data_IF_656373148197
#
_entry.id   IF_656373148197
#
_cell.length_a   1.000
_cell.length_b   1.000
_cell.length_c   1.000
_cell.angle_alpha   90.00
_cell.angle_beta   90.00
_cell.angle_gamma   90.00
#
_symmetry.space_group_name_H-M   'P 1'
#
loop_
_entity.id
_entity.type
_entity.pdbx_description
1 polymer ?
#
# COMPACT_ATOMS: atom_id res chain seq x y z
N UNK A 1 59.45 8.42 0.66
CA UNK A 1 58.23 8.50 -0.63
C UNK A 1 57.15 7.39 0.00
N UNK A 2 56.53 7.26 0.66
CA UNK A 2 55.23 6.25 1.13
C UNK A 2 54.16 5.79 -0.64
N UNK A 3 54.61 5.02 -1.40
CA UNK A 3 54.12 4.99 -3.16
C UNK A 3 52.33 5.63 -3.13
N UNK A 4 52.24 6.45 -3.92
CA UNK A 4 51.14 7.39 -4.49
C UNK A 4 49.97 6.53 -4.69
N UNK A 5 50.76 4.91 -5.05
CA UNK A 5 50.06 3.92 -5.82
C UNK A 5 49.66 2.76 -4.87
N UNK A 6 49.57 2.58 -3.19
CA UNK A 6 49.20 2.53 -2.67
C UNK A 6 47.83 3.12 -1.81
N UNK A 7 47.66 4.31 -1.96
CA UNK A 7 46.60 5.02 -1.90
C UNK A 7 44.93 4.81 -2.56
N UNK A 8 45.65 4.37 -3.63
CA UNK A 8 44.73 4.50 -5.05
C UNK A 8 44.05 3.31 -4.75
N UNK A 9 44.45 2.35 -4.28
CA UNK A 9 43.99 0.59 -4.27
C UNK A 9 43.15 0.86 -3.05
N UNK A 10 43.06 1.91 -1.64
CA UNK A 10 42.17 2.13 -0.95
C UNK A 10 41.16 2.81 -1.01
N UNK A 11 41.34 3.33 -1.85
CA UNK A 11 39.76 4.61 -2.43
C UNK A 11 38.96 3.55 -3.03
N UNK A 12 39.42 2.56 -3.98
CA UNK A 12 38.29 1.71 -4.84
C UNK A 12 38.13 0.07 -3.80
N UNK A 13 38.46 0.22 -2.72
CA UNK A 13 37.64 -0.59 -2.08
C UNK A 13 36.64 -0.59 -1.48
N UNK A 14 36.51 1.37 -1.48
CA UNK A 14 35.19 1.69 -0.23
C UNK A 14 34.13 2.13 -1.20
N UNK A 15 34.08 1.93 -2.34
CA UNK A 15 32.99 2.14 -3.35
C UNK A 15 32.23 1.22 -3.76
N UNK A 16 32.55 -0.36 -3.28
CA UNK A 16 32.03 -1.25 -3.44
C UNK A 16 30.72 -2.11 -2.74
N UNK A 17 31.00 -1.35 -1.71
CA UNK A 17 30.37 -2.09 -0.47
C UNK A 17 28.93 -0.94 0.20
N UNK A 18 28.76 0.03 -1.33
CA UNK A 18 27.20 0.92 -0.86
C UNK A 18 26.63 -0.63 -1.65
N UNK A 19 26.22 -1.85 -1.18
CA UNK A 19 25.14 -2.31 -1.66
C UNK A 19 24.03 -1.31 -1.19
N UNK A 20 23.19 -0.26 -1.62
CA UNK A 20 22.29 -0.24 -0.63
C UNK A 20 21.03 -0.74 -1.04
N UNK A 21 20.90 -1.19 0.72
CA UNK A 21 19.91 -2.10 0.47
C UNK A 21 18.42 -1.21 -0.10
N UNK A 22 17.63 -1.77 -1.17
CA UNK A 22 16.97 -1.31 -1.97
C UNK A 22 15.52 -1.20 -1.02
N UNK A 23 15.02 -0.42 -0.25
CA UNK A 23 13.76 -0.39 0.23
C UNK A 23 12.76 -0.28 -0.85
N UNK A 24 12.00 -1.40 -0.42
CA UNK A 24 10.91 -1.72 -1.34
C UNK A 24 9.99 -0.70 -1.79
N UNK A 25 10.07 0.99 -2.58
CA UNK A 25 8.94 1.53 -2.71
C UNK A 25 7.92 1.27 -2.85
N UNK A 26 6.41 1.80 -2.24
CA UNK A 26 5.22 1.43 -2.02
C UNK A 26 4.69 1.15 -3.32
N UNK A 27 4.04 -0.06 -3.57
CA UNK A 27 2.91 -0.32 -5.07
C UNK A 27 2.00 -0.45 -4.64
N UNK A 28 0.99 -0.25 -5.24
CA UNK A 28 -0.72 -1.13 -4.97
C UNK A 28 -0.52 -2.17 -5.84
N UNK A 29 0.54 -2.55 -6.51
CA UNK A 29 0.08 -4.04 -7.41
C UNK A 29 0.80 -4.86 -6.50
N UNK A 30 -0.17 -6.20 -6.17
CA UNK A 30 0.37 -7.21 -5.56
C UNK A 30 -1.35 -7.68 -4.41
N UNK A 31 -1.00 -8.60 -3.59
CA UNK A 31 -2.16 -9.19 -3.09
C UNK A 31 -1.99 -8.65 -1.60
N UNK A 32 -3.51 -8.18 -1.34
CA UNK A 32 -3.68 -6.94 0.03
C UNK A 32 -5.07 -7.87 0.72
N UNK A 33 -4.63 -8.57 1.66
CA UNK A 33 -5.40 -9.11 3.13
C UNK A 33 -6.01 -7.91 3.78
N UNK A 34 -7.08 -8.10 3.90
CA UNK A 34 -7.76 -7.35 4.97
C UNK A 34 -7.60 -8.12 6.25
N UNK A 35 -7.21 -6.84 7.55
CA UNK A 35 -6.60 -7.37 8.81
C UNK A 35 -7.04 -6.42 9.82
N UNK A 36 -7.30 -5.23 9.39
CA UNK A 36 -7.83 -4.32 10.43
C UNK A 36 -8.80 -3.45 10.06
N UNK A 37 -9.87 -2.60 10.99
CA UNK A 37 -10.97 -1.66 10.96
C UNK A 37 -10.55 -0.68 12.11
N UNK A 38 -10.06 0.29 11.64
CA UNK A 38 -9.95 1.34 12.66
C UNK A 38 -11.44 2.53 12.56
N UNK A 39 -11.60 3.25 13.58
CA UNK A 39 -12.85 3.85 13.44
C UNK A 39 -12.97 4.82 14.61
N UNK A 40 -13.58 5.88 14.76
CA UNK A 40 -13.82 5.94 16.16
C UNK A 40 -15.23 6.57 16.73
N UNK A 41 -15.44 6.38 17.72
CA UNK A 41 -17.30 6.77 18.02
C UNK A 41 -17.42 7.45 18.89
N UNK A 42 -16.95 8.65 18.28
CA UNK A 42 -16.66 10.10 18.89
C UNK A 42 -16.12 10.12 20.62
N UNK A 43 -15.93 9.36 21.39
CA UNK A 43 -14.91 9.22 22.37
C UNK A 43 -13.72 9.01 22.51
N UNK A 44 -13.38 7.76 21.60
CA UNK A 44 -11.88 6.62 21.53
C UNK A 44 -12.00 6.52 19.99
N UNK A 45 -10.81 6.10 19.76
CA UNK A 45 -10.37 5.55 18.77
C UNK A 45 -10.36 4.36 18.87
N UNK A 46 -10.77 3.17 18.07
CA UNK A 46 -10.55 1.98 18.16
C UNK A 46 -10.53 1.03 16.56
N UNK A 47 -9.47 -0.34 17.29
CA UNK A 47 -9.09 -0.93 15.94
C UNK A 47 -9.89 -2.41 16.70
N UNK A 48 -9.90 -3.09 15.34
CA UNK A 48 -10.85 -4.08 15.29
C UNK A 48 -10.23 -5.11 14.38
N UNK A 49 -9.68 -6.22 14.81
CA UNK A 49 -8.78 -7.02 14.10
C UNK A 49 -9.88 -8.10 13.09
N UNK A 50 -9.40 -8.24 11.86
CA UNK A 50 -9.82 -9.29 10.47
C UNK A 50 -9.40 -10.37 10.53
N UNK A 51 -9.55 -11.58 10.96
CA UNK A 51 -9.43 -12.99 10.70
C UNK A 51 -9.12 -13.46 9.21
N UNK A 52 -10.30 -13.69 8.70
CA UNK A 52 -10.81 -13.58 7.25
C UNK A 52 -11.28 -12.89 6.45
N UNK A 53 -10.46 -11.58 6.39
CA UNK A 53 -10.70 -10.18 5.64
C UNK A 53 -11.03 -10.51 4.29
N UNK A 54 -11.11 -9.53 3.44
CA UNK A 54 -11.13 -9.76 2.05
C UNK A 54 -9.96 -9.00 2.02
N UNK A 55 -9.77 -9.80 0.23
CA UNK A 55 -8.60 -10.22 -0.32
C UNK A 55 -8.70 -8.77 -2.06
N UNK A 56 -7.71 -8.17 -1.94
CA UNK A 56 -7.63 -7.54 -3.14
C UNK A 56 -5.85 -7.77 -3.99
N UNK A 57 -5.99 -8.61 -5.35
CA UNK A 57 -5.11 -8.39 -5.56
C UNK A 57 -5.12 -7.61 -7.25
N UNK A 58 -4.11 -6.78 -7.36
CA UNK A 58 -4.25 -5.35 -8.16
C UNK A 58 -2.51 -6.22 -9.14
N UNK A 59 -3.02 -6.40 -10.20
CA UNK A 59 -2.36 -6.44 -11.55
C UNK A 59 -1.48 -5.67 -12.48
N UNK A 60 -1.05 -5.96 -13.02
CA UNK A 60 -0.75 -4.50 -13.92
C UNK A 60 -1.63 -4.50 -15.06
N UNK A 61 -1.74 -3.28 -15.83
CA UNK A 61 -3.00 -2.72 -16.39
C UNK A 61 -4.16 -2.71 -15.89
N UNK A 62 -4.14 -1.99 -15.12
CA UNK A 62 -5.18 -2.11 -14.26
C UNK A 62 -6.16 -2.83 -14.14
N UNK A 63 -5.72 -4.77 -13.89
CA UNK A 63 -7.00 -5.15 -13.61
C UNK A 63 -6.84 -5.51 -12.27
N UNK A 64 -8.02 -5.77 -11.73
CA UNK A 64 -8.14 -5.96 -10.22
C UNK A 64 -9.09 -7.80 -9.50
N UNK A 65 -8.52 -8.32 -8.20
CA UNK A 65 -9.22 -9.55 -8.32
C UNK A 65 -9.60 -9.47 -7.25
N UNK A 66 -10.85 -10.23 -6.88
CA UNK A 66 -10.89 -10.57 -5.36
C UNK A 66 -10.78 -12.15 -4.82
N UNK A 67 -11.04 -12.22 -3.88
CA UNK A 67 -10.64 -13.46 -2.72
C UNK A 67 -11.61 -14.53 -3.67
N UNK A 68 -12.10 -14.75 -4.69
CA UNK A 68 -13.10 -15.11 -5.30
C UNK A 68 -12.67 -15.56 -6.99
N UNK A 69 -11.71 -14.28 -7.01
CA UNK A 69 -11.17 -14.59 -7.97
C UNK A 69 -12.13 -13.92 -9.18
N UNK A 70 -13.25 -13.19 -8.60
CA UNK A 70 -13.69 -12.01 -9.69
C UNK A 70 -12.94 -11.01 -10.36
N UNK A 71 -13.10 -10.71 -11.71
CA UNK A 71 -12.35 -9.74 -11.93
C UNK A 71 -13.10 -8.90 -12.88
N UNK A 72 -12.23 -7.48 -11.95
CA UNK A 72 -12.73 -6.32 -12.10
C UNK A 72 -11.31 -5.12 -13.08
N UNK A 73 -11.23 -4.12 -12.72
CA UNK A 73 -10.38 -3.41 -12.64
C UNK A 73 -10.31 -2.46 -11.62
N UNK A 74 -9.10 -1.54 -12.07
CA UNK A 74 -8.80 -0.58 -11.31
C UNK A 74 -8.32 0.95 -11.50
N UNK A 75 -8.43 2.11 -10.97
CA UNK A 75 -7.81 3.32 -11.56
C UNK A 75 -7.21 3.86 -10.05
N UNK A 76 -5.84 4.54 -10.67
CA UNK A 76 -5.17 4.71 -8.88
C UNK A 76 -4.63 6.00 -9.60
N UNK A 77 -5.37 7.38 -9.08
CA UNK A 77 -4.61 8.68 -9.81
C UNK A 77 -4.27 9.56 -8.23
N UNK A 78 -3.00 9.52 -7.73
CA UNK A 78 -2.38 10.05 -6.75
C UNK A 78 -2.93 9.24 -5.67
N UNK A 79 -3.68 9.59 -4.58
CA UNK A 79 -4.40 8.82 -3.59
C UNK A 79 -5.77 8.17 -3.73
N UNK A 80 -6.61 8.53 -4.82
CA UNK A 80 -8.04 8.63 -5.51
C UNK A 80 -7.63 7.05 -5.78
N UNK A 81 -8.29 6.40 -5.05
CA UNK A 81 -8.90 4.98 -5.53
C UNK A 81 -10.22 4.45 -5.97
N UNK A 82 -10.18 4.31 -7.31
CA UNK A 82 -11.44 3.60 -7.87
C UNK A 82 -11.46 1.64 -8.07
N UNK A 83 -12.19 0.86 -7.40
CA UNK A 83 -12.08 -0.46 -7.62
C UNK A 83 -13.26 -0.61 -8.67
N UNK A 84 -13.61 -1.30 -9.88
CA UNK A 84 -14.57 -1.79 -10.60
C UNK A 84 -14.75 -3.49 -10.66
N UNK A 85 -16.10 -3.67 -9.81
CA UNK A 85 -16.07 -5.34 -10.04
C UNK A 85 -17.38 -5.44 -10.49
N UNK A 86 -18.18 -6.37 -11.08
CA UNK A 86 -19.48 -6.34 -11.74
C UNK A 86 -20.21 -5.87 -10.65
N UNK A 87 -20.50 -6.13 -9.70
CA UNK A 87 -21.39 -6.02 -8.53
C UNK A 87 -22.02 -3.93 -8.19
N UNK A 88 -20.36 -3.31 -8.55
CA UNK A 88 -20.21 -1.49 -8.77
C UNK A 88 -19.26 -1.12 -8.45
N UNK A 89 -18.96 -0.06 -8.31
CA UNK A 89 -17.39 0.69 -7.88
C UNK A 89 -17.71 1.13 -6.50
N UNK A 90 -16.06 0.78 -6.02
CA UNK A 90 -15.82 1.30 -4.57
C UNK A 90 -14.82 2.11 -4.96
N UNK A 91 -14.94 3.38 -3.98
CA UNK A 91 -13.88 4.18 -3.96
C UNK A 91 -13.26 4.20 -2.96
N UNK A 92 -12.26 4.28 -2.75
CA UNK A 92 -11.50 4.83 -1.69
C UNK A 92 -10.02 5.98 -1.72
N UNK A 93 -9.67 6.16 -1.05
CA UNK A 93 -8.38 7.55 -0.58
C UNK A 93 -7.39 6.48 -0.09
N UNK A 94 -6.54 6.38 -0.24
CA UNK A 94 -5.39 5.08 -0.69
C UNK A 94 -3.71 6.31 0.32
N UNK A 95 -3.53 5.80 1.65
CA UNK A 95 -3.00 6.09 2.60
C UNK A 95 -1.55 4.84 2.32
N UNK A 96 -0.14 5.13 3.07
CA UNK A 96 0.51 4.01 3.14
C UNK A 96 1.29 5.37 3.71
N UNK A 97 2.04 4.25 5.15
CA UNK A 97 2.84 5.15 5.94
C UNK A 97 4.62 4.00 5.50
N UNK A 98 5.65 4.69 6.07
CA UNK A 98 6.78 4.06 5.68
C UNK A 98 6.74 3.01 5.74
N UNK A 99 5.58 2.13 5.75
CA UNK A 99 5.84 0.75 5.66
C UNK A 99 5.30 -0.11 4.37
N UNK A 100 6.19 -0.46 3.62
CA UNK A 100 5.53 -0.93 2.21
C UNK A 100 4.27 -1.92 1.92
N UNK A 101 4.54 -2.21 3.08
CA UNK A 101 3.74 -3.67 3.53
C UNK A 101 2.29 -3.30 4.36
N UNK A 102 2.18 -1.95 3.89
CA UNK A 102 0.63 -1.86 4.92
C UNK A 102 0.14 -0.78 3.38
N UNK A 103 -1.62 -0.72 3.79
CA UNK A 103 -2.22 0.20 3.17
C UNK A 103 -3.31 0.28 3.67
N UNK A 104 -3.85 1.25 3.94
CA UNK A 104 -4.98 2.14 4.62
C UNK A 104 -5.68 2.50 3.13
N UNK A 105 -6.95 2.17 3.40
CA UNK A 105 -8.00 2.29 2.11
C UNK A 105 -9.12 3.03 3.35
N UNK A 106 -9.47 4.60 2.90
CA UNK A 106 -10.32 5.11 3.62
C UNK A 106 -11.24 5.12 2.22
N UNK A 107 -12.70 4.38 2.76
CA UNK A 107 -13.98 4.69 2.25
C UNK A 107 -14.54 6.16 1.59
N UNK A 108 -15.13 6.50 0.70
CA UNK A 108 -15.32 7.62 0.08
C UNK A 108 -16.48 7.25 -0.77
N UNK A 109 -17.06 8.06 -0.62
CA UNK A 109 -18.20 8.68 -1.90
C UNK A 109 -17.74 8.56 -3.63
N UNK A 110 -18.46 8.48 -4.34
CA UNK A 110 -17.79 8.57 -6.41
C UNK A 110 -17.04 10.26 -6.47
N UNK A 111 -17.72 10.75 -5.57
CA UNK A 111 -16.72 12.04 -5.44
C UNK A 111 -15.30 12.23 -4.73
N UNK A 112 -15.36 11.31 -3.96
CA UNK A 112 -14.49 11.43 -3.12
C UNK A 112 -14.42 11.68 -1.43
N UNK A 113 -16.05 12.66 -1.49
CA UNK A 113 -15.87 13.03 -0.61
C UNK A 113 -16.58 12.33 0.75
N UNK A 114 -15.84 12.42 2.17
CA UNK A 114 -15.95 11.94 3.19
C UNK A 114 -17.41 11.36 3.24
N UNK A 115 -17.34 10.10 3.30
CA UNK A 115 -18.70 9.27 4.10
C UNK A 115 -18.61 9.13 5.54
N UNK A 116 -17.66 9.03 6.62
CA UNK A 116 -17.93 9.05 7.52
C UNK A 116 -17.22 10.10 8.72
N UNK A 117 -17.69 10.52 9.45
CA UNK A 117 -17.69 11.47 10.16
C UNK A 117 -16.85 11.10 11.25
N UNK A 118 -16.51 10.20 12.19
CA UNK A 118 -15.46 9.94 13.23
C UNK A 118 -14.59 8.55 12.03
N UNK A 119 -14.03 9.00 11.31
CA UNK A 119 -13.26 8.40 10.77
C UNK A 119 -13.10 6.68 10.08
N UNK A 120 -13.28 6.40 9.31
CA UNK A 120 -12.99 4.72 8.43
C UNK A 120 -11.90 4.63 8.11
N UNK A 121 -11.07 3.52 8.15
CA UNK A 121 -10.10 2.89 7.68
C UNK A 121 -9.82 1.44 7.88
N UNK A 122 -9.64 0.89 6.54
CA UNK A 122 -9.40 -0.82 6.14
C UNK A 122 -8.17 -0.63 6.15
N UNK A 123 -7.46 -1.82 7.07
CA UNK A 123 -6.13 -1.80 7.04
C UNK A 123 -5.85 -3.10 6.31
N UNK A 124 -4.88 -2.74 5.21
CA UNK A 124 -4.70 -3.94 4.44
C UNK A 124 -2.90 -4.43 4.47
N UNK A 125 -2.64 -5.61 4.33
CA UNK A 125 -1.20 -6.06 4.64
C UNK A 125 -1.33 -7.04 3.77
N UNK A 126 0.00 -6.80 2.47
CA UNK A 126 0.57 -7.53 1.72
C UNK A 126 0.82 -8.88 2.55
N UNK A 127 0.29 -9.70 1.34
CA UNK A 127 0.95 -11.38 1.40
C UNK A 127 1.21 -11.76 -0.09
#
# INVERSE_FOLDING_TARGET
>A
MYRLKNLILIFLLITLSSCGFAQSEFSIIGRWKLTEKHGNDGARDYVTQVQDGNIFIFEKNNVARDKSGNIGSYELDGKKLAITFKDGTRHYLVYHDNDPTKLSLNPVDENYGNICDEGCADIYRRI
#
